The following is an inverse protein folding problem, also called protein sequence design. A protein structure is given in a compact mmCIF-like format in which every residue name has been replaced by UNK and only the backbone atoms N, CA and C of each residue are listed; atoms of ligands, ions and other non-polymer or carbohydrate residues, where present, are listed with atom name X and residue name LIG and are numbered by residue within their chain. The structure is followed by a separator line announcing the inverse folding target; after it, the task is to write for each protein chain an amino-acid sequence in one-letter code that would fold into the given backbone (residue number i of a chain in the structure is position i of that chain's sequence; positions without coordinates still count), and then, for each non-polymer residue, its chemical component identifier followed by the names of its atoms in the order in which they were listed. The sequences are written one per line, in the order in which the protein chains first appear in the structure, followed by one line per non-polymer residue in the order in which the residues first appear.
data_IF_957129637744
#
_entry.id   IF_957129637744
#
_cell.length_a   1.000
_cell.length_b   1.000
_cell.length_c   1.000
_cell.angle_alpha   90.00
_cell.angle_beta   90.00
_cell.angle_gamma   90.00
#
_symmetry.space_group_name_H-M   'P 1'
#
loop_
_entity.id
_entity.type
_entity.pdbx_description
1 polymer ?
#
# COMPACT_ATOMS: atom_id res chain seq x y z
N UNK A 1 -9.55 5.64 56.23
CA UNK A 1 -9.41 6.64 54.92
C UNK A 1 -9.10 5.93 53.76
N UNK A 2 -9.77 6.60 52.72
CA UNK A 2 -9.93 6.35 51.09
C UNK A 2 -8.49 6.68 50.76
N UNK A 3 -8.47 6.25 50.52
CA UNK A 3 -7.77 6.67 49.23
C UNK A 3 -8.33 5.90 47.91
N UNK A 4 -8.87 6.36 47.49
CA UNK A 4 -9.33 5.79 45.86
C UNK A 4 -8.22 7.00 45.24
N UNK A 5 -7.13 5.98 44.93
CA UNK A 5 -6.14 6.56 43.76
C UNK A 5 -6.87 5.09 42.50
N UNK A 6 -6.32 5.70 41.54
CA UNK A 6 -6.67 7.16 40.63
C UNK A 6 -6.00 6.43 39.40
N UNK A 7 -7.26 7.09 38.16
CA UNK A 7 -6.53 7.12 36.64
C UNK A 7 -6.30 5.31 35.98
N UNK A 8 -7.19 5.36 35.43
CA UNK A 8 -7.41 4.37 34.63
C UNK A 8 -6.95 4.76 33.20
N UNK A 9 -6.00 4.31 33.02
CA UNK A 9 -5.07 4.74 31.64
C UNK A 9 -6.04 4.98 30.25
N UNK A 10 -5.95 5.71 29.87
CA UNK A 10 -7.09 6.23 28.63
C UNK A 10 -5.96 4.68 27.83
N UNK A 11 -6.63 4.02 26.77
CA UNK A 11 -6.48 3.63 25.89
C UNK A 11 -6.02 4.11 24.76
N UNK A 12 -4.35 4.61 24.69
CA UNK A 12 -3.69 4.82 23.68
C UNK A 12 -3.14 4.46 22.09
N UNK A 13 -4.34 3.35 21.68
CA UNK A 13 -4.45 2.88 20.62
C UNK A 13 -4.46 4.03 19.61
N UNK A 14 -3.75 4.44 19.52
CA UNK A 14 -3.59 5.36 18.45
C UNK A 14 -3.31 4.30 16.96
N UNK A 15 -4.56 4.62 16.23
CA UNK A 15 -4.47 3.58 15.26
C UNK A 15 -3.52 3.90 14.03
N UNK A 16 -2.45 3.51 14.14
CA UNK A 16 -1.35 3.69 12.93
C UNK A 16 -1.83 3.66 11.52
N UNK A 17 -1.86 3.63 10.88
CA UNK A 17 -2.64 3.37 9.53
C UNK A 17 -1.66 1.61 9.64
N UNK A 18 -2.32 0.85 8.56
CA UNK A 18 -1.52 -0.30 8.44
C UNK A 18 -0.95 -0.58 7.47
N UNK A 19 0.44 -0.85 7.45
CA UNK A 19 1.39 -0.80 6.16
C UNK A 19 0.91 -1.37 4.97
N UNK A 20 0.70 -0.82 3.98
CA UNK A 20 0.96 -1.17 2.95
C UNK A 20 2.17 -1.70 2.10
N UNK A 21 1.86 -3.31 1.35
CA UNK A 21 3.09 -3.79 1.07
C UNK A 21 3.00 -3.76 -0.46
N UNK A 22 4.08 -3.75 -1.23
CA UNK A 22 4.66 -3.67 -2.38
C UNK A 22 4.39 -5.30 -3.27
N UNK A 23 3.63 -5.72 -4.18
CA UNK A 23 3.63 -6.90 -4.36
C UNK A 23 4.61 -7.50 -5.37
N UNK A 24 5.44 -6.46 -6.10
CA UNK A 24 6.63 -6.54 -6.36
C UNK A 24 8.40 -6.80 -5.65
N UNK A 25 8.48 -5.85 -4.66
CA UNK A 25 9.32 -6.19 -3.90
C UNK A 25 9.16 -6.59 -2.80
N UNK A 26 8.09 -6.53 -2.05
CA UNK A 26 7.81 -6.97 -0.89
C UNK A 26 8.00 -5.97 0.65
N UNK A 27 8.10 -4.56 0.43
CA UNK A 27 8.72 -3.77 0.95
C UNK A 27 7.08 -2.79 1.30
N UNK A 28 7.01 -2.31 2.45
CA UNK A 28 6.45 -1.52 2.60
C UNK A 28 5.97 -0.59 1.69
N UNK A 29 5.28 0.62 1.42
CA UNK A 29 4.86 1.61 0.50
C UNK A 29 4.85 2.59 1.13
N UNK A 30 5.12 3.89 1.29
CA UNK A 30 5.10 5.00 1.68
C UNK A 30 4.11 5.53 1.02
N UNK A 31 3.24 6.53 1.68
CA UNK A 31 1.97 7.02 1.33
C UNK A 31 2.05 7.88 0.21
N UNK A 32 3.32 8.52 -0.01
CA UNK A 32 3.70 9.69 -1.15
C UNK A 32 4.32 8.87 -2.35
N UNK A 33 4.75 7.69 -2.63
CA UNK A 33 4.93 6.96 -3.57
C UNK A 33 3.99 5.67 -3.97
N UNK A 34 2.87 5.48 -2.74
CA UNK A 34 1.64 4.62 -3.58
C UNK A 34 1.09 5.10 -4.50
N UNK A 35 1.06 4.28 -6.02
CA UNK A 35 0.37 4.36 -7.13
C UNK A 35 -0.01 3.29 -7.27
N UNK A 36 -1.09 3.60 -8.09
CA UNK A 36 -2.46 2.13 -8.67
C UNK A 36 -2.14 1.62 -9.90
N UNK A 37 -1.77 0.35 -10.02
CA UNK A 37 -1.29 0.02 -11.24
C UNK A 37 -2.31 -1.36 -11.67
N UNK A 38 -2.54 -1.27 -12.59
CA UNK A 38 -3.48 -1.89 -13.60
C UNK A 38 -2.35 -3.09 -13.88
N UNK A 39 -2.71 -4.56 -13.10
CA UNK A 39 -1.83 -5.59 -13.76
C UNK A 39 -2.14 -6.17 -15.33
N UNK A 40 -3.51 -6.23 -15.74
CA UNK A 40 -4.14 -6.21 -16.98
C UNK A 40 -5.13 -4.97 -17.34
N UNK A 41 -4.45 -4.79 -18.48
CA UNK A 41 -5.12 -3.30 -19.14
C UNK A 41 -6.11 -2.88 -19.43
N UNK A 42 -6.86 -2.16 -20.03
CA UNK A 42 -8.14 -1.85 -19.55
C UNK A 42 -8.87 -2.37 -20.68
N UNK A 43 -8.25 -2.38 -21.82
CA UNK A 43 -8.66 -2.78 -23.39
C UNK A 43 -8.85 -3.99 -23.32
N UNK A 44 -8.37 -4.90 -22.54
CA UNK A 44 -8.07 -6.60 -22.40
C UNK A 44 -8.97 -6.91 -21.12
N UNK A 45 -10.17 -5.95 -20.77
CA UNK A 45 -11.15 -6.21 -19.86
C UNK A 45 -10.27 -6.20 -18.03
N UNK A 46 -8.92 -6.10 -18.05
CA UNK A 46 -8.44 -5.54 -16.63
C UNK A 46 -9.07 -4.50 -15.73
N UNK A 47 -9.32 -4.56 -14.21
CA UNK A 47 -10.44 -4.74 -13.32
C UNK A 47 -9.38 -4.55 -12.50
N UNK A 48 -8.80 -5.15 -12.94
CA UNK A 48 -7.55 -5.49 -10.86
C UNK A 48 -6.79 -3.79 -10.77
N UNK A 49 -6.75 -3.65 -9.97
CA UNK A 49 -5.17 -2.67 -9.50
C UNK A 49 -4.90 -3.01 -8.27
N UNK A 50 -3.49 -3.09 -8.24
CA UNK A 50 -2.61 -3.22 -7.20
C UNK A 50 -1.59 -2.18 -6.73
N UNK A 51 -1.30 -1.93 -5.47
CA UNK A 51 -0.75 -0.49 -5.04
C UNK A 51 0.95 -1.08 -5.14
N UNK A 52 1.81 -0.21 -5.93
CA UNK A 52 3.08 -0.35 -5.87
C UNK A 52 3.30 0.96 -6.25
N UNK A 53 5.13 0.70 -5.16
CA UNK A 53 5.91 1.72 -5.43
C UNK A 53 6.05 2.34 -6.88
N UNK A 54 6.26 3.95 -7.02
CA UNK A 54 6.62 4.43 -8.29
C UNK A 54 7.55 4.41 -8.75
N UNK A 55 8.77 3.70 -8.45
CA UNK A 55 9.79 3.53 -8.67
C UNK A 55 9.65 1.54 -9.34
N UNK A 56 8.35 1.02 -8.96
CA UNK A 56 8.13 -0.06 -9.18
C UNK A 56 7.49 -0.08 -9.95
N UNK A 57 6.37 0.37 -10.28
CA UNK A 57 5.51 0.99 -11.48
C UNK A 57 6.96 1.36 -12.93
N UNK A 58 7.56 2.19 -12.73
CA UNK A 58 8.07 2.86 -13.49
C UNK A 58 8.90 1.25 -14.10
N UNK A 59 9.81 0.25 -13.39
CA UNK A 59 9.98 -0.56 -13.66
C UNK A 59 9.15 -2.05 -14.80
N UNK A 60 8.06 -1.53 -13.96
CA UNK A 60 7.26 -2.91 -15.03
C UNK A 60 6.43 -2.08 -16.35
N UNK A 61 6.72 -0.97 -16.41
CA UNK A 61 6.68 0.10 -18.05
C UNK A 61 8.38 -0.15 -18.82
N UNK A 62 8.90 -0.25 -17.95
CA UNK A 62 10.89 -0.23 -18.23
C UNK A 62 11.11 -2.11 -19.12
N UNK A 63 10.74 -2.61 -18.16
CA UNK A 63 11.05 -4.20 -18.37
C UNK A 63 9.69 -5.36 -19.14
N UNK A 64 8.74 -4.90 -18.97
CA UNK A 64 7.46 -5.84 -19.39
C UNK A 64 7.34 -4.75 -20.84
N UNK A 65 7.40 -5.18 -22.25
CA UNK A 65 7.45 -4.77 -23.65
C UNK A 65 5.65 -4.74 -23.94
N UNK A 66 4.93 -3.48 -24.64
CA UNK A 66 3.49 -3.46 -24.65
C UNK A 66 2.98 -5.02 -25.25
N UNK A 67 3.42 -5.51 -25.39
CA UNK A 67 3.36 -7.04 -26.08
C UNK A 67 2.41 -7.89 -24.36
N UNK A 68 2.84 -7.66 -23.27
CA UNK A 68 2.89 -8.19 -21.79
C UNK A 68 2.25 -7.08 -21.20
N UNK A 69 1.74 -6.14 -21.51
CA UNK A 69 1.50 -4.91 -20.46
C UNK A 69 0.58 -3.57 -20.93
N UNK A 70 0.00 -3.86 -22.32
CA UNK A 70 -0.99 -3.16 -22.74
C UNK A 70 -2.11 -3.50 -23.62
#
# INVERSE_FOLDING_TARGET
MARKNRDEPASWDEAAPEPVYCPMCERVIPEDQQEKHYLVPKSKGGKETVCLHRICHDQIHVNLTDAQLA
#
